data_IF_850188045198
#
_entry.id   IF_850188045198
#
_cell.length_a   1.000
_cell.length_b   1.000
_cell.length_c   1.000
_cell.angle_alpha   90.00
_cell.angle_beta   90.00
_cell.angle_gamma   90.00
#
_symmetry.space_group_name_H-M   'P 1'
#
loop_
_entity.id
_entity.type
_entity.pdbx_description
1 polymer ?
#
# COMPACT_ATOMS: atom_id res chain seq x y z
N UNK A 1 -32.04 20.87 24.63
CA UNK A 1 -32.07 20.10 23.53
C UNK A 1 -31.21 19.95 22.20
N UNK A 2 -31.26 21.01 21.41
CA UNK A 2 -30.48 21.33 20.43
C UNK A 2 -28.92 20.91 20.29
N UNK A 3 -28.21 21.23 21.53
CA UNK A 3 -26.84 21.38 22.00
C UNK A 3 -26.67 19.96 21.90
N UNK A 4 -27.08 19.53 23.21
CA UNK A 4 -27.08 17.93 23.25
C UNK A 4 -27.15 17.19 21.46
N UNK A 5 -27.91 17.47 20.71
CA UNK A 5 -28.44 16.59 19.39
C UNK A 5 -27.06 16.95 18.45
N UNK A 6 -26.27 18.36 18.58
CA UNK A 6 -25.35 18.50 17.94
C UNK A 6 -23.92 18.15 18.91
N UNK A 7 -23.59 17.85 19.94
CA UNK A 7 -22.50 17.24 20.61
C UNK A 7 -22.63 15.73 19.92
N UNK A 8 -23.45 14.96 20.29
CA UNK A 8 -23.99 13.74 19.55
C UNK A 8 -23.81 12.89 18.19
N UNK A 9 -23.74 14.51 17.29
CA UNK A 9 -23.82 14.37 15.91
C UNK A 9 -22.36 14.56 15.95
N UNK A 10 -22.12 15.62 16.16
CA UNK A 10 -20.55 15.52 16.40
C UNK A 10 -19.30 14.26 16.86
N UNK A 11 -19.55 13.95 18.05
CA UNK A 11 -18.89 12.20 17.94
C UNK A 11 -19.33 11.22 17.30
N UNK A 12 -19.91 11.67 16.94
CA UNK A 12 -20.44 10.12 15.22
C UNK A 12 -19.92 10.79 14.36
N UNK A 13 -19.36 11.58 13.74
CA UNK A 13 -18.62 12.09 13.05
C UNK A 13 -17.00 12.24 13.00
N UNK A 14 -16.96 12.15 14.93
CA UNK A 14 -15.38 11.79 14.77
C UNK A 14 -15.26 10.12 14.95
N UNK A 15 -16.27 9.34 15.71
CA UNK A 15 -15.69 7.99 16.02
C UNK A 15 -15.50 7.60 14.25
N UNK A 16 -16.97 7.97 13.32
CA UNK A 16 -16.90 7.26 12.18
C UNK A 16 -16.11 8.11 11.16
N UNK A 17 -15.80 9.08 11.26
CA UNK A 17 -14.34 9.62 10.47
C UNK A 17 -13.05 8.79 10.67
N UNK A 18 -12.80 8.60 11.99
CA UNK A 18 -11.13 7.36 12.40
C UNK A 18 -11.52 6.48 11.21
N UNK A 19 -12.64 5.51 12.00
CA UNK A 19 -13.10 4.05 10.76
C UNK A 19 -12.46 4.39 9.60
N UNK A 20 -13.52 5.50 8.81
CA UNK A 20 -13.49 5.77 7.50
C UNK A 20 -12.01 6.14 7.09
N UNK A 21 -11.17 7.14 7.71
CA UNK A 21 -9.78 6.64 7.57
C UNK A 21 -8.94 5.90 7.51
N UNK A 22 -9.01 5.14 8.58
CA UNK A 22 -8.33 3.67 8.86
C UNK A 22 -8.71 2.54 7.74
N UNK A 23 -10.40 2.84 7.33
CA UNK A 23 -10.82 1.68 5.82
C UNK A 23 -9.32 2.57 4.47
N UNK A 24 -9.83 3.61 4.86
CA UNK A 24 -9.13 4.12 3.43
C UNK A 24 -7.52 3.68 3.49
N UNK A 25 -6.63 3.77 4.65
CA UNK A 25 -5.33 3.00 4.61
C UNK A 25 -5.43 1.58 4.14
N UNK A 26 -6.05 0.93 5.06
CA UNK A 26 -6.03 -0.34 4.25
C UNK A 26 -6.06 -0.58 2.74
N UNK A 27 -7.38 0.06 2.63
CA UNK A 27 -7.95 -0.15 1.12
C UNK A 27 -6.70 0.38 0.17
N UNK A 28 -6.16 1.16 0.32
CA UNK A 28 -4.61 2.06 -0.54
C UNK A 28 -3.93 0.90 -0.19
N UNK A 29 -3.28 0.17 0.68
CA UNK A 29 -2.57 -0.90 0.92
C UNK A 29 -2.61 -2.06 0.17
N UNK A 30 -3.73 -2.31 0.32
CA UNK A 30 -4.31 -3.63 -0.48
C UNK A 30 -4.22 -3.16 -1.72
N UNK A 31 -5.00 -2.61 -1.95
CA UNK A 31 -4.30 -2.34 -3.89
C UNK A 31 -3.12 -1.92 -4.42
N UNK A 32 -2.26 -1.30 -3.29
CA UNK A 32 -0.60 -1.38 -3.76
C UNK A 32 -0.20 -2.84 -3.91
N UNK A 33 -0.59 -3.87 -2.84
CA UNK A 33 -0.23 -5.19 -3.10
C UNK A 33 -0.64 -6.21 -4.56
N UNK A 34 -2.05 -5.80 -4.73
CA UNK A 34 -2.91 -6.43 -5.59
C UNK A 34 -2.03 -5.86 -6.82
N UNK A 35 -1.63 -4.79 -7.26
CA UNK A 35 -1.12 -4.01 -8.00
C UNK A 35 0.29 -4.56 -8.03
N UNK A 36 1.07 -4.99 -7.09
CA UNK A 36 2.58 -5.46 -7.42
C UNK A 36 2.28 -6.76 -7.78
N UNK A 37 1.47 -7.58 -7.21
CA UNK A 37 1.20 -9.27 -7.76
C UNK A 37 0.78 -9.19 -9.18
N UNK A 38 0.37 -8.58 -9.29
CA UNK A 38 -0.55 -8.56 -10.82
C UNK A 38 0.31 -8.23 -11.75
N UNK A 39 1.10 -7.09 -11.77
CA UNK A 39 2.62 -6.84 -12.05
C UNK A 39 3.31 -7.62 -12.32
N UNK A 40 3.56 -8.21 -11.08
CA UNK A 40 4.99 -9.21 -11.14
C UNK A 40 3.90 -10.54 -12.47
N UNK A 41 2.92 -11.16 -12.06
CA UNK A 41 2.98 -12.13 -13.08
C UNK A 41 2.53 -12.08 -14.04
N UNK A 42 2.31 -10.64 -14.85
CA UNK A 42 2.32 -10.37 -16.15
C UNK A 42 3.19 -10.13 -16.43
N UNK A 43 4.71 -9.71 -15.81
CA UNK A 43 6.14 -9.51 -16.40
C UNK A 43 6.38 -10.94 -16.66
N UNK A 44 6.35 -11.84 -15.65
CA UNK A 44 6.82 -13.45 -15.92
C UNK A 44 6.19 -14.09 -16.55
N UNK A 45 4.75 -13.83 -17.26
CA UNK A 45 4.46 -14.49 -18.61
C UNK A 45 5.33 -13.83 -19.66
N UNK A 46 5.50 -12.34 -19.88
CA UNK A 46 5.91 -11.58 -21.19
C UNK A 46 7.29 -12.28 -20.99
N UNK A 47 7.97 -12.25 -20.00
CA UNK A 47 9.43 -12.93 -19.59
C UNK A 47 9.53 -14.24 -20.44
N UNK A 48 8.66 -15.68 -20.13
CA UNK A 48 8.08 -16.74 -20.27
C UNK A 48 8.22 -16.57 -21.91
N UNK A 49 6.82 -16.07 -22.51
CA UNK A 49 6.68 -15.85 -23.67
C UNK A 49 7.92 -15.07 -25.10
N UNK A 50 8.85 -14.53 -24.07
CA UNK A 50 10.08 -14.03 -24.65
C UNK A 50 11.08 -15.24 -24.45
N UNK A 51 11.32 -15.65 -23.62
CA UNK A 51 12.38 -16.85 -23.56
C UNK A 51 12.18 -18.02 -24.27
N UNK A 52 10.59 -18.55 -24.45
CA UNK A 52 10.29 -19.22 -25.51
C UNK A 52 10.45 -19.19 -26.85
N UNK A 53 10.10 -17.52 -27.36
CA UNK A 53 10.83 -17.25 -28.52
C UNK A 53 12.70 -17.28 -29.22
N UNK A 54 13.06 -16.96 -27.87
CA UNK A 54 14.38 -16.75 -27.67
C UNK A 54 14.71 -18.52 -28.13
N UNK A 55 14.21 -19.39 -27.02
CA UNK A 55 14.74 -20.74 -27.85
C UNK A 55 14.51 -21.10 -28.72
N UNK A 56 13.43 -20.74 -29.57
CA UNK A 56 13.08 -21.41 -31.03
C UNK A 56 13.87 -20.56 -32.53
N UNK A 57 14.37 -19.63 -31.92
CA UNK A 57 15.25 -18.78 -32.54
C UNK A 57 16.48 -19.19 -32.30
N UNK A 58 16.75 -19.74 -31.20
CA UNK A 58 18.26 -20.57 -31.18
C UNK A 58 18.45 -21.79 -31.39
N UNK A 59 17.27 -22.77 -31.24
CA UNK A 59 17.31 -23.93 -31.24
C UNK A 59 17.17 -24.27 -33.50
N UNK A 60 16.66 -23.15 -34.19
CA UNK A 60 16.70 -22.91 -35.25
C UNK A 60 18.16 -22.72 -35.70
N UNK A 61 19.12 -22.18 -35.41
CA UNK A 61 20.35 -21.94 -35.52
C UNK A 61 19.89 -20.72 -36.25
N UNK A 62 19.16 -19.72 -35.88
CA UNK A 62 18.94 -18.25 -36.52
C UNK A 62 17.85 -18.13 -38.07
N UNK A 63 18.24 -19.05 -38.15
CA UNK A 63 17.08 -19.40 -39.34
C UNK A 63 15.51 -19.13 -39.56
N UNK A 64 15.13 -18.74 -38.40
CA UNK A 64 13.69 -17.92 -38.27
C UNK A 64 13.84 -16.73 -38.62
N UNK A 65 13.66 -15.93 -39.06
CA UNK A 65 13.53 -14.56 -39.18
C UNK A 65 12.40 -13.69 -38.55
N UNK A 66 11.34 -14.48 -38.51
CA UNK A 66 9.91 -13.78 -38.07
C UNK A 66 10.47 -14.01 -36.21
N UNK A 67 10.83 -15.03 -35.67
CA UNK A 67 11.22 -15.15 -33.80
C UNK A 67 12.35 -14.19 -33.93
N UNK A 68 13.39 -14.01 -35.19
CA UNK A 68 14.50 -12.99 -34.84
C UNK A 68 13.60 -11.43 -34.92
N UNK A 69 12.74 -11.33 -35.72
CA UNK A 69 12.22 -9.59 -35.66
C UNK A 69 11.65 -9.63 -34.50
N UNK A 70 10.87 -10.45 -34.27
CA UNK A 70 9.99 -10.19 -32.76
C UNK A 70 10.62 -10.20 -31.41
N UNK A 71 11.89 -11.13 -31.21
CA UNK A 71 12.82 -10.96 -30.35
C UNK A 71 13.22 -9.41 -30.25
N UNK A 72 14.08 -9.25 -31.61
CA UNK A 72 14.74 -7.64 -32.08
C UNK A 72 13.70 -6.97 -31.08
N UNK A 73 12.40 -6.60 -32.33
CA UNK A 73 11.36 -5.30 -30.98
C UNK A 73 11.29 -5.51 -29.79
N UNK A 74 11.09 -6.80 -29.53
CA UNK A 74 10.98 -6.63 -27.42
C UNK A 74 12.41 -6.64 -26.74
N UNK A 75 13.59 -6.84 -27.41
CA UNK A 75 15.00 -7.08 -26.66
C UNK A 75 14.72 -5.54 -25.88
N UNK A 76 14.54 -4.44 -26.25
CA UNK A 76 14.56 -3.18 -25.75
C UNK A 76 13.26 -2.98 -24.50
N UNK A 77 12.34 -3.76 -24.92
CA UNK A 77 11.38 -3.66 -23.33
C UNK A 77 11.79 -4.59 -22.27
N UNK A 78 11.93 -5.79 -23.12
CA UNK A 78 12.82 -6.86 -22.35
C UNK A 78 13.78 -6.56 -21.19
N UNK A 79 15.04 -5.86 -21.66
CA UNK A 79 16.26 -5.37 -21.24
C UNK A 79 15.46 -4.09 -20.06
N UNK A 80 14.57 -3.37 -20.46
CA UNK A 80 14.05 -2.13 -19.33
C UNK A 80 13.24 -3.01 -18.53
N UNK A 81 12.59 -4.08 -18.71
CA UNK A 81 11.82 -4.29 -17.58
C UNK A 81 12.77 -5.35 -16.91
N UNK A 82 13.72 -5.99 -17.25
CA UNK A 82 14.79 -7.05 -16.01
C UNK A 82 15.48 -6.17 -15.62
N UNK A 83 15.80 -4.80 -16.16
CA UNK A 83 16.37 -3.59 -14.91
C UNK A 83 17.99 -4.52 -14.78
N UNK A 84 18.06 -4.09 -13.27
CA UNK A 84 19.52 -5.04 -12.88
C UNK A 84 19.92 -6.75 -13.51
N UNK A 85 18.75 -7.17 -13.35
CA UNK A 85 18.61 -8.45 -14.29
C UNK A 85 19.01 -8.69 -15.22
N UNK A 86 19.06 -7.66 -16.37
CA UNK A 86 19.75 -7.36 -17.48
C UNK A 86 20.44 -7.02 -17.90
N UNK A 87 22.05 -6.48 -16.75
CA UNK A 87 23.71 -6.69 -17.06
C UNK A 87 23.70 -8.14 -16.56
N UNK A 88 24.71 -8.13 -17.52
CA UNK A 88 25.32 -9.64 -17.41
C UNK A 88 26.56 -8.77 -17.63
N UNK A 89 27.56 -8.95 -16.23
CA UNK A 89 29.31 -9.16 -15.97
C UNK A 89 30.02 -10.05 -17.26
N UNK A 90 29.80 -9.30 -18.83
CA UNK A 90 30.32 -10.67 -19.24
C UNK A 90 31.93 -10.47 -19.58
N UNK A 91 32.98 -11.78 -19.55
CA UNK A 91 34.20 -11.64 -19.64
C UNK A 91 34.19 -12.21 -20.79
N UNK A 92 35.04 -11.52 -21.74
CA UNK A 92 35.22 -12.41 -23.01
C UNK A 92 36.07 -13.40 -22.50
N UNK A 93 36.20 -14.81 -22.97
CA UNK A 93 37.57 -15.89 -22.98
C UNK A 93 38.44 -15.04 -23.68
N UNK A 94 39.75 -15.03 -23.17
CA UNK A 94 41.45 -14.29 -23.84
C UNK A 94 41.40 -12.56 -23.78
N UNK A 95 40.34 -11.87 -23.11
CA UNK A 95 40.59 -10.65 -22.81
C UNK A 95 41.27 -10.44 -21.41
N UNK A 96 42.30 -10.00 -21.53
CA UNK A 96 42.91 -9.84 -19.84
C UNK A 96 42.67 -8.66 -18.90
N UNK A 97 41.21 -7.88 -19.17
CA UNK A 97 40.74 -6.50 -18.71
C UNK A 97 38.94 -6.57 -18.71
N UNK A 98 38.88 -6.64 -17.51
CA UNK A 98 37.31 -7.10 -17.05
C UNK A 98 36.14 -5.72 -17.42
N UNK A 99 34.73 -6.01 -16.92
CA UNK A 99 33.66 -5.46 -17.18
C UNK A 99 33.66 -4.29 -18.33
N UNK A 100 32.92 -4.89 -19.75
CA UNK A 100 31.57 -3.62 -19.77
C UNK A 100 30.85 -4.48 -19.49
N UNK A 101 29.58 -4.34 -18.54
CA UNK A 101 28.05 -4.16 -18.41
C UNK A 101 27.32 -4.40 -19.52
N UNK A 102 27.32 -5.73 -20.14
CA UNK A 102 26.64 -5.63 -21.30
C UNK A 102 24.83 -5.23 -21.04
N UNK A 103 24.07 -4.56 -21.60
CA UNK A 103 22.70 -4.48 -21.18
C UNK A 103 22.37 -5.98 -22.53
N UNK A 104 21.91 -7.23 -21.54
CA UNK A 104 22.07 -8.67 -22.16
C UNK A 104 21.17 -9.02 -23.56
N UNK A 105 20.00 -8.59 -23.37
CA UNK A 105 18.73 -9.00 -23.94
C UNK A 105 18.77 -8.23 -25.69
N UNK A 106 19.67 -6.53 -25.34
CA UNK A 106 19.41 -5.73 -26.23
C UNK A 106 20.74 -6.18 -27.13
N UNK A 107 21.49 -6.48 -27.19
CA UNK A 107 23.08 -6.83 -27.14
C UNK A 107 23.46 -8.11 -28.01
N UNK A 108 23.26 -8.92 -27.12
CA UNK A 108 23.47 -10.92 -27.46
C UNK A 108 22.36 -11.11 -28.37
N UNK A 109 21.27 -10.42 -28.58
CA UNK A 109 20.07 -11.02 -29.78
C UNK A 109 20.90 -10.63 -31.34
N UNK A 110 21.28 -9.45 -31.71
CA UNK A 110 22.20 -9.19 -32.95
C UNK A 110 23.55 -10.09 -32.79
N UNK A 111 24.23 -10.53 -32.13
CA UNK A 111 25.11 -10.83 -31.91
C UNK A 111 25.05 -12.74 -31.95
N UNK A 112 24.01 -12.95 -31.47
CA UNK A 112 23.74 -14.53 -31.62
C UNK A 112 23.61 -14.67 -33.44
N UNK A 113 22.62 -13.57 -34.01
CA UNK A 113 22.45 -13.93 -35.36
C UNK A 113 23.63 -13.73 -36.30
N UNK A 114 24.68 -13.13 -35.72
CA UNK A 114 26.50 -13.15 -36.33
C UNK A 114 26.84 -14.47 -36.28
N UNK A 115 27.27 -14.89 -34.75
CA UNK A 115 27.11 -15.90 -34.96
C UNK A 115 27.18 -17.36 -35.80
N UNK A 116 25.31 -17.11 -35.75
CA UNK A 116 25.07 -18.00 -37.03
C UNK A 116 24.83 -18.11 -38.34
N UNK A 117 24.97 -16.67 -38.72
CA UNK A 117 25.39 -16.51 -40.07
C UNK A 117 26.96 -17.01 -40.48
N UNK A 118 27.67 -16.80 -39.08
CA UNK A 118 29.14 -17.23 -39.52
C UNK A 118 29.37 -18.70 -39.47
N UNK A 119 28.65 -19.40 -38.75
CA UNK A 119 28.56 -20.94 -39.25
C UNK A 119 28.09 -21.37 -40.25
N UNK A 120 27.08 -20.77 -40.83
CA UNK A 120 26.68 -21.06 -42.31
C UNK A 120 27.04 -20.77 -43.11
N UNK A 121 28.47 -20.01 -43.08
CA UNK A 121 29.46 -19.62 -44.32
C UNK A 121 30.58 -20.55 -44.19
N UNK A 122 30.48 -21.29 -42.75
CA UNK A 122 31.59 -22.40 -43.22
C UNK A 122 32.85 -21.61 -42.23
N UNK A 123 32.25 -20.73 -41.30
CA UNK A 123 33.47 -19.96 -40.55
C UNK A 123 34.10 -21.14 -39.31
N UNK A 124 35.09 -21.35 -39.40
CA UNK A 124 36.12 -22.13 -38.57
C UNK A 124 36.29 -21.68 -37.18
N UNK A 125 35.31 -22.14 -36.03
CA UNK A 125 36.01 -22.34 -34.71
C UNK A 125 34.87 -21.35 -33.71
N UNK A 126 34.81 -20.27 -33.97
CA UNK A 126 34.76 -19.67 -33.17
C UNK A 126 33.33 -19.03 -33.21
N UNK A 127 32.64 -19.44 -34.17
CA UNK A 127 30.71 -19.26 -34.17
C UNK A 127 30.07 -20.03 -33.41
N UNK A 128 30.59 -21.16 -32.93
CA UNK A 128 29.55 -22.17 -32.07
C UNK A 128 29.60 -21.95 -30.73
N UNK A 129 31.03 -21.49 -30.55
CA UNK A 129 31.63 -21.40 -29.22
C UNK A 129 30.70 -20.45 -28.62
N UNK A 130 31.21 -19.04 -29.14
CA UNK A 130 30.44 -17.87 -29.24
C UNK A 130 28.87 -17.99 -29.30
N UNK A 131 27.92 -18.64 -30.09
CA UNK A 131 26.38 -18.73 -30.02
C UNK A 131 25.79 -19.67 -28.82
N UNK A 132 27.24 -20.67 -28.60
CA UNK A 132 26.62 -21.18 -27.44
C UNK A 132 26.82 -20.49 -25.83
N UNK A 133 28.14 -20.29 -26.10
CA UNK A 133 28.23 -18.46 -24.52
C UNK A 133 27.26 -17.68 -24.61
N UNK A 134 26.98 -17.12 -25.59
CA UNK A 134 25.87 -15.66 -25.80
C UNK A 134 24.47 -17.09 -25.20
N UNK A 135 23.67 -17.92 -25.83
CA UNK A 135 22.37 -18.48 -25.76
C UNK A 135 22.58 -18.85 -24.01
N UNK A 136 23.69 -19.70 -23.85
CA UNK A 136 23.70 -19.98 -22.10
C UNK A 136 23.31 -18.57 -21.43
N UNK A 137 24.35 -17.31 -21.70
CA UNK A 137 24.36 -16.48 -20.62
C UNK A 137 22.84 -15.45 -21.01
N UNK A 138 21.97 -15.46 -21.94
CA UNK A 138 20.94 -15.11 -21.97
C UNK A 138 20.05 -15.32 -21.54
N UNK A 139 20.23 -17.00 -21.51
CA UNK A 139 19.40 -17.87 -20.91
C UNK A 139 19.36 -17.81 -19.16
N UNK A 140 20.38 -17.72 -18.82
CA UNK A 140 20.89 -17.72 -17.38
C UNK A 140 19.86 -16.61 -16.66
N UNK A 141 20.41 -15.28 -17.47
CA UNK A 141 20.17 -14.03 -16.85
C UNK A 141 17.93 -13.97 -17.22
N UNK A 142 17.73 -14.79 -17.51
CA UNK A 142 16.07 -14.67 -17.88
C UNK A 142 15.41 -15.97 -16.86
N UNK A 143 16.16 -16.95 -16.45
CA UNK A 143 15.71 -17.73 -15.44
C UNK A 143 16.10 -16.74 -14.45
N UNK A 144 17.32 -16.14 -13.77
CA UNK A 144 17.47 -15.30 -12.84
C UNK A 144 15.86 -14.20 -12.59
N UNK A 145 15.96 -13.63 -13.46
CA UNK A 145 14.74 -13.08 -13.80
C UNK A 145 13.37 -13.55 -13.70
N UNK A 146 13.11 -14.48 -14.05
CA UNK A 146 11.79 -15.64 -13.92
C UNK A 146 11.99 -16.23 -12.29
N UNK A 147 13.35 -16.04 -11.75
CA UNK A 147 13.16 -16.37 -10.17
C UNK A 147 12.91 -15.26 -9.33
N UNK A 148 13.50 -14.40 -9.58
CA UNK A 148 13.38 -13.12 -8.59
C UNK A 148 11.92 -12.49 -8.62
N UNK A 149 11.06 -12.54 -10.20
CA UNK A 149 9.08 -12.17 -9.94
C UNK A 149 8.90 -13.15 -9.34
N UNK A 150 8.80 -14.97 -9.42
CA UNK A 150 8.18 -15.79 -8.76
C UNK A 150 8.78 -15.35 -7.32
N UNK A 151 9.87 -14.93 -6.75
CA UNK A 151 9.96 -14.57 -5.32
C UNK A 151 9.29 -13.46 -4.82
N UNK A 152 8.86 -12.10 -5.66
CA UNK A 152 8.14 -11.18 -5.73
C UNK A 152 6.64 -11.37 -5.23
N UNK A 153 6.50 -12.74 -6.06
CA UNK A 153 5.21 -13.15 -6.38
C UNK A 153 4.43 -13.83 -5.08
N UNK A 154 5.60 -14.60 -4.36
CA UNK A 154 5.16 -15.29 -3.50
C UNK A 154 5.44 -14.34 -1.77
N UNK A 155 6.35 -13.29 -1.82
CA UNK A 155 6.27 -12.13 -0.97
C UNK A 155 4.65 -11.55 -1.00
N UNK A 156 4.13 -11.12 -1.98
CA UNK A 156 3.52 -10.46 -2.13
C UNK A 156 1.73 -11.06 -1.82
N UNK A 157 1.76 -12.27 -2.47
CA UNK A 157 0.72 -13.73 -1.93
C UNK A 157 0.83 -13.49 0.09
N UNK A 158 1.55 -13.77 0.60
CA UNK A 158 2.32 -13.52 1.94
C UNK A 158 1.90 -12.57 2.99
N UNK A 159 1.67 -10.95 2.20
CA UNK A 159 1.25 -9.91 2.48
C UNK A 159 0.23 -9.47 2.53
N UNK A 160 -0.27 -10.41 0.86
CA UNK A 160 -2.12 -10.25 0.82
C UNK A 160 -2.88 -10.65 2.00
N UNK A 161 -2.60 -12.17 2.46
CA UNK A 161 -2.96 -12.31 3.85
C UNK A 161 -2.70 -12.06 5.27
N UNK A 162 -1.67 -10.84 5.18
CA UNK A 162 -1.42 -9.98 6.16
C UNK A 162 -1.77 -8.82 6.42
N UNK A 163 -3.16 -8.45 7.26
CA UNK A 163 -3.57 -7.22 7.75
C UNK A 163 -2.30 -6.18 8.09
N UNK A 164 -1.52 -6.59 8.88
CA UNK A 164 -0.42 -5.57 9.25
C UNK A 164 0.33 -5.40 8.13
N UNK A 165 0.18 -6.05 7.07
CA UNK A 165 1.07 -5.51 5.71
C UNK A 165 0.47 -4.57 5.05
N UNK A 166 -0.78 -4.60 5.17
CA UNK A 166 -1.77 -3.61 4.53
C UNK A 166 -1.71 -2.53 5.23
N UNK A 167 -2.49 -2.61 6.47
CA UNK A 167 -1.66 -1.02 7.08
C UNK A 167 -0.58 -0.22 7.10
N UNK A 168 0.64 -1.15 6.82
CA UNK A 168 1.96 -0.71 7.09
C UNK A 168 2.42 -0.01 5.36
N UNK A 169 1.75 -0.54 4.19
CA UNK A 169 1.69 -0.31 2.62
C UNK A 169 1.26 0.99 2.07
N UNK A 170 -0.06 1.22 3.29
CA UNK A 170 -1.22 2.20 3.23
C UNK A 170 -0.22 3.84 3.73
N UNK A 171 0.12 3.72 5.12
CA UNK A 171 1.07 4.39 5.76
C UNK A 171 2.15 4.96 5.32
N UNK A 172 3.01 4.09 4.26
CA UNK A 172 3.97 4.28 3.71
C UNK A 172 3.45 4.64 2.38
N UNK A 173 2.92 4.29 1.82
CA UNK A 173 1.79 5.36 0.74
C UNK A 173 2.12 6.72 1.29
N UNK A 174 1.06 6.73 2.03
CA UNK A 174 0.73 8.35 2.15
C UNK A 174 1.07 9.11 2.85
N UNK A 175 2.25 8.88 3.60
CA UNK A 175 3.97 9.56 3.48
C UNK A 175 4.58 9.86 2.30
N UNK A 176 4.89 8.97 1.38
CA UNK A 176 5.19 9.48 0.28
C UNK A 176 4.20 10.35 -0.75
N UNK A 177 2.87 10.02 -0.95
CA UNK A 177 2.43 11.27 -1.29
C UNK A 177 3.12 12.88 -1.23
N UNK A 178 3.26 13.44 -0.55
CA UNK A 178 3.82 14.97 -0.20
C UNK A 178 5.17 14.71 -1.71
N UNK A 179 6.09 13.96 -1.39
CA UNK A 179 7.01 13.75 -2.37
C UNK A 179 6.65 13.02 -3.32
N UNK A 180 5.68 12.37 -3.81
CA UNK A 180 4.81 12.05 -5.56
C UNK A 180 4.41 13.94 -5.58
N UNK A 181 3.69 14.67 -5.08
CA UNK A 181 3.09 15.69 -5.87
C UNK A 181 4.05 16.58 -5.85
N UNK A 182 5.56 16.63 -4.90
CA UNK A 182 6.90 17.64 -5.22
C UNK A 182 7.26 17.46 -6.74
N UNK A 183 7.53 15.99 -7.36
CA UNK A 183 7.55 15.66 -8.27
C UNK A 183 7.16 15.68 -9.49
N UNK A 184 5.64 16.00 -9.53
CA UNK A 184 5.01 16.14 -10.57
C UNK A 184 4.83 17.92 -10.73
N UNK A 185 5.42 18.99 -9.70
CA UNK A 185 5.81 20.15 -9.66
C UNK A 185 6.98 20.33 -10.55
N UNK A 186 7.89 19.26 -10.72
CA UNK A 186 9.51 19.36 -11.43
C UNK A 186 10.17 19.57 -10.18
N UNK A 187 10.09 19.89 -8.84
CA UNK A 187 10.90 20.41 -7.67
C UNK A 187 11.94 19.06 -7.67
N UNK A 188 11.62 17.25 -7.62
CA UNK A 188 12.48 16.30 -7.75
C UNK A 188 12.35 15.77 -8.61
N UNK A 189 13.66 14.93 -9.08
CA UNK A 189 13.64 13.59 -10.03
C UNK A 189 12.99 12.63 -9.88
N UNK A 190 11.52 12.47 -11.05
CA UNK A 190 10.64 11.51 -10.56
C UNK A 190 11.32 10.38 -9.71
N UNK A 191 12.43 9.60 -10.37
CA UNK A 191 13.41 8.34 -9.98
C UNK A 191 13.98 8.76 -8.57
N UNK A 192 14.07 10.05 -7.78
CA UNK A 192 14.64 10.05 -6.61
C UNK A 192 13.16 10.07 -5.51
N UNK A 193 11.86 10.67 -6.02
CA UNK A 193 10.63 10.23 -5.62
C UNK A 193 10.46 9.06 -5.35
N UNK A 194 10.59 8.21 -6.65
CA UNK A 194 10.30 6.75 -6.16
C UNK A 194 11.15 5.63 -5.05
N UNK A 195 12.48 6.32 -5.02
CA UNK A 195 13.25 6.00 -5.00
C UNK A 195 13.46 6.05 -2.53
N UNK A 196 12.39 7.61 -2.82
CA UNK A 196 12.38 7.72 -1.52
C UNK A 196 11.61 6.74 -0.88
N UNK A 197 10.49 5.99 -1.22
CA UNK A 197 10.15 5.20 -0.60
C UNK A 197 10.43 3.28 -0.22
N UNK A 198 11.67 3.39 -0.84
CA UNK A 198 12.70 2.36 -0.61
C UNK A 198 13.41 2.11 0.32
N UNK A 199 13.96 3.87 1.04
CA UNK A 199 14.81 4.05 1.74
C UNK A 199 14.73 3.20 3.20
N UNK A 200 15.16 2.10 3.80
CA UNK A 200 15.40 1.78 5.06
C UNK A 200 14.95 2.75 6.21
N UNK A 201 15.58 3.95 6.20
CA UNK A 201 15.26 5.20 7.53
C UNK A 201 13.98 5.57 7.43
N UNK A 202 13.21 6.10 5.88
CA UNK A 202 11.98 5.91 5.77
C UNK A 202 10.82 5.10 6.08
N UNK A 203 11.43 3.54 5.61
CA UNK A 203 10.04 2.99 6.62
C UNK A 203 10.38 2.55 7.73
N UNK A 204 10.88 2.96 8.47
CA UNK A 204 11.43 3.14 9.82
C UNK A 204 10.46 4.12 10.42
N UNK A 205 11.07 5.29 9.69
CA UNK A 205 9.82 6.10 10.38
C UNK A 205 8.45 6.18 10.12
N UNK A 206 8.40 5.39 8.83
CA UNK A 206 7.06 5.22 8.77
C UNK A 206 6.32 4.70 9.83
N UNK A 207 7.17 3.54 10.08
CA UNK A 207 6.58 2.70 11.45
C UNK A 207 6.52 3.32 12.41
N UNK A 208 7.30 4.51 12.87
CA UNK A 208 7.41 4.73 14.04
C UNK A 208 5.89 5.86 14.15
N UNK A 209 5.49 6.62 13.22
CA UNK A 209 4.36 7.32 12.77
C UNK A 209 3.21 6.39 12.89
N UNK A 210 2.89 5.43 12.20
CA UNK A 210 2.04 4.49 12.06
C UNK A 210 2.04 3.41 13.86
N UNK A 211 2.95 3.39 14.49
CA UNK A 211 2.66 3.18 15.84
C UNK A 211 2.12 4.10 16.67
N UNK A 212 2.62 5.76 16.33
CA UNK A 212 1.61 6.95 17.25
C UNK A 212 0.84 7.21 16.83
N UNK A 213 -0.08 6.81 15.70
CA UNK A 213 -1.18 7.31 15.10
C UNK A 213 -2.06 6.15 15.87
N UNK A 214 -1.77 4.78 15.85
CA UNK A 214 -2.29 3.89 16.45
C UNK A 214 -2.34 3.89 17.91
N UNK A 215 -1.80 4.56 19.02
CA UNK A 215 -1.69 4.87 19.93
C UNK A 215 -2.39 6.30 20.44
N UNK A 216 -2.60 7.06 19.44
CA UNK A 216 -3.04 8.02 19.37
C UNK A 216 -4.80 8.19 19.19
N UNK A 217 -4.66 6.88 17.96
CA UNK A 217 -6.45 6.73 17.86
C UNK A 217 -6.95 5.58 18.85
N UNK A 218 -6.14 4.89 19.68
CA UNK A 218 -6.59 4.69 20.72
C UNK A 218 -6.88 5.52 22.34
N UNK A 219 -6.14 6.13 22.09
CA UNK A 219 -6.52 7.64 23.64
C UNK A 219 -7.04 8.42 23.38
N UNK A 220 -7.77 8.50 21.95
CA UNK A 220 -8.65 9.30 21.62
C UNK A 220 -10.56 8.22 21.98
N UNK A 221 -10.14 7.55 21.27
CA UNK A 221 -11.34 6.03 21.64
C UNK A 221 -11.46 6.41 23.50
N UNK A 222 -10.50 5.75 24.49
CA UNK A 222 -10.70 6.07 25.31
C UNK A 222 -10.82 7.35 26.42
N UNK A 223 -10.65 8.35 25.78
CA UNK A 223 -11.21 9.26 26.05
C UNK A 223 -12.47 9.64 25.54
N UNK A 224 -12.82 9.31 24.91
CA UNK A 224 -14.19 9.72 24.11
C UNK A 224 -15.05 9.24 25.15
N UNK A 225 -14.85 8.17 25.68
CA UNK A 225 -15.80 7.18 26.39
C UNK A 225 -15.42 7.87 28.19
N UNK A 226 -14.51 8.23 28.64
CA UNK A 226 -14.76 9.05 29.72
C UNK A 226 -15.48 10.16 29.55
N UNK A 227 -15.33 10.84 28.64
CA UNK A 227 -15.97 12.08 28.49
C UNK A 227 -18.15 11.68 28.24
N UNK A 228 -18.36 10.81 27.81
CA UNK A 228 -19.70 10.66 27.56
C UNK A 228 -20.03 10.21 28.74
N UNK A 229 -18.96 8.90 29.30
CA UNK A 229 -19.66 8.82 30.58
C UNK A 229 -19.72 9.90 32.12
N UNK A 230 -18.52 11.03 31.88
CA UNK A 230 -18.95 11.87 32.95
C UNK A 230 -19.82 12.98 32.56
N UNK A 231 -20.71 13.02 31.29
CA UNK A 231 -21.68 14.06 30.82
C UNK A 231 -22.92 13.11 31.24
N UNK A 232 -22.82 11.76 30.97
CA UNK A 232 -24.61 11.35 31.31
C UNK A 232 -24.59 11.12 32.73
N UNK A 233 -23.38 10.94 33.93
CA UNK A 233 -23.63 11.21 35.13
C UNK A 233 -24.39 11.93 35.60
N UNK A 234 -23.48 13.72 34.79
CA UNK A 234 -23.80 14.79 35.22
C UNK A 234 -25.29 15.16 35.16
N UNK A 235 -25.76 14.60 34.14
CA UNK A 235 -26.93 15.01 33.26
C UNK A 235 -28.18 14.11 34.83
N UNK A 236 -27.84 12.91 34.80
CA UNK A 236 -28.68 12.15 35.16
C UNK A 236 -28.78 12.89 36.68
N UNK A 237 -27.33 13.04 37.86
CA UNK A 237 -27.45 13.89 38.81
C UNK A 237 -28.41 15.44 38.58
N UNK A 238 -28.16 15.82 37.94
CA UNK A 238 -29.26 17.38 37.52
C UNK A 238 -30.81 16.76 37.30
N UNK A 239 -31.26 15.99 36.94
CA UNK A 239 -32.60 15.24 36.47
C UNK A 239 -32.93 14.88 37.88
N UNK A 240 -32.26 14.32 38.69
CA UNK A 240 -32.50 13.26 40.52
C UNK A 240 -32.70 14.70 41.00
N UNK A 241 -31.87 15.92 41.14
CA UNK A 241 -31.49 16.96 41.70
C UNK A 241 -32.67 18.48 41.55
N UNK A 242 -33.54 18.32 40.02
CA UNK A 242 -34.68 18.94 39.75
C UNK A 242 -35.86 18.13 40.11
N UNK A 243 -35.93 16.64 40.14
CA UNK A 243 -36.95 15.82 40.36
C UNK A 243 -37.23 16.07 42.01
N UNK A 244 -36.44 16.08 42.93
CA UNK A 244 -36.56 16.25 44.01
C UNK A 244 -36.61 17.36 44.71
N UNK A 245 -36.33 18.53 43.75
CA UNK A 245 -36.93 19.77 44.57
C UNK A 245 -38.39 20.28 44.19
N UNK A 246 -38.37 19.73 42.77
CA UNK A 246 -39.96 19.75 42.20
C UNK A 246 -41.07 19.15 43.39
N UNK A 247 -40.28 17.63 43.69
CA UNK A 247 -41.43 17.01 44.41
C UNK A 247 -41.54 17.75 46.35
N UNK A 248 -40.09 18.00 46.11
CA UNK A 248 -39.94 19.04 47.85
C UNK A 248 -41.16 19.90 47.86
N UNK A 249 -41.35 21.11 46.85
CA UNK A 249 -41.93 22.29 46.66
C UNK A 249 -43.77 21.84 46.47
N UNK A 250 -43.99 20.41 45.85
CA UNK A 250 -45.05 20.27 45.63
C UNK A 250 -45.78 19.65 47.11
N UNK A 251 -44.42 19.09 47.90
CA UNK A 251 -45.49 18.78 49.49
C UNK A 251 -45.45 20.27 49.82
N UNK A 252 -44.73 20.60 50.40
CA UNK A 252 -44.52 22.02 50.95
C UNK A 252 -45.81 22.73 51.06
N UNK A 253 -46.43 22.92 49.41
CA UNK A 253 -47.84 23.62 48.98
C UNK A 253 -48.66 22.97 49.54
N UNK A 254 -48.74 21.73 49.29
CA UNK A 254 -49.62 20.40 50.13
C UNK A 254 -50.04 21.09 51.61
N UNK A 255 -49.20 20.83 52.16
CA UNK A 255 -48.90 21.35 53.80
C UNK A 255 -49.94 22.86 53.79
N UNK A 256 -49.64 23.31 53.50
CA UNK A 256 -49.75 24.80 53.62
C UNK A 256 -51.52 25.15 53.25
N UNK A 257 -51.72 24.48 52.16
CA UNK A 257 -53.17 24.45 51.78
C UNK A 257 -54.43 23.86 52.77
N UNK A 258 -53.23 22.17 53.35
CA UNK A 258 -54.07 22.05 54.72
C UNK A 258 -54.13 22.97 55.54
N UNK A 259 -53.43 23.68 56.14
CA UNK A 259 -53.13 24.39 56.83
C UNK A 259 -54.21 25.36 56.87
N UNK A 260 -54.45 26.25 55.98
CA UNK A 260 -55.36 26.69 55.12
C UNK A 260 -56.78 26.94 55.36
N UNK A 261 -57.22 25.10 54.56
CA UNK A 261 -58.33 24.63 55.22
C UNK A 261 -58.84 24.23 56.43
N UNK A 262 -57.71 24.15 57.13
CA UNK A 262 -58.39 23.87 58.67
C UNK A 262 -58.58 24.84 59.51
N UNK A 263 -57.41 25.87 59.21
CA UNK A 263 -58.18 27.21 59.74
C UNK A 263 -59.97 27.66 59.20
N UNK A 264 -60.19 27.35 57.84
CA UNK A 264 -61.32 27.86 58.01
C UNK A 264 -62.15 27.02 57.69
N UNK A 265 -62.25 25.68 58.60
CA UNK A 265 -63.20 25.02 59.24
C UNK A 265 -63.41 25.75 60.78
N UNK A 266 -62.35 26.06 61.20
CA UNK A 266 -62.20 26.60 62.58
C UNK A 266 -63.31 27.94 63.13
N UNK A 267 -63.36 28.75 61.84
CA UNK A 267 -64.04 29.83 61.67
C UNK A 267 -65.67 29.39 62.03
N UNK A 268 -66.76 29.68 63.28
CA UNK A 268 -67.95 29.55 63.02
C UNK A 268 -68.25 30.68 62.67
N UNK A 269 -69.07 30.66 61.46
CA UNK A 269 -69.98 31.99 60.63
C UNK A 269 -70.92 32.32 61.75
N UNK A 270 -71.03 33.81 62.28
CA UNK A 270 -71.73 34.06 63.37
C UNK A 270 -73.16 34.56 62.28
N UNK A 271 -74.45 34.29 62.59
CA UNK A 271 -75.35 34.28 62.17
C UNK A 271 -75.86 35.98 62.09
N UNK A 272 -76.26 36.71 61.05
CA UNK A 272 -76.65 37.67 60.93
C UNK A 272 -78.36 37.33 60.88
#
# INVERSE_FOLDING_TARGET
>A
MLANAYAQMLQFFQTYGVLAVLAVILAVGILRIVLRLTGAQKQARTTRAFRERFHAFANSSGEDVAAYERLAFLAERMGNSMGRHARVDAKPPFGGHTNKSFVTVLQFIPELRRHFADLQAGGYGLGNDGASWIYHTVDDALIRFLGALDETTKVSLRRLLNPIAWFREGVERILALPFIIASWFGLIEPDRAANAEKNGFFRAVAGLTAILAVVFIGSTLIFGEQKTNAASRATYRTIVDTSTRTVSSSVKSLGTLADDVSKAIAEPKQPQ
#
